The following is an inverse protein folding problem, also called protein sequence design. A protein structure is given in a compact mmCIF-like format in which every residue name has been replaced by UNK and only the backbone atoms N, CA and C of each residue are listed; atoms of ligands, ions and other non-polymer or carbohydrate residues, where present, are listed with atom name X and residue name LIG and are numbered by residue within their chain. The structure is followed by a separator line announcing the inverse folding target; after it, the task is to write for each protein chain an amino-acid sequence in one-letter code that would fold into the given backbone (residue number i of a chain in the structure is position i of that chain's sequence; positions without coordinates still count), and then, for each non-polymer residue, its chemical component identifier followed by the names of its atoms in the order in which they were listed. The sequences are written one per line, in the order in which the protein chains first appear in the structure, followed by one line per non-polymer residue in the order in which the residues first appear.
data_IF_239232938346
#
_entry.id   IF_239232938346
#
_cell.length_a   1.000
_cell.length_b   1.000
_cell.length_c   1.000
_cell.angle_alpha   90.00
_cell.angle_beta   90.00
_cell.angle_gamma   90.00
#
_symmetry.space_group_name_H-M   'P 1'
#
loop_
_entity.id
_entity.type
_entity.pdbx_description
1 polymer ?
#
# COMPACT_ATOMS: atom_id res chain seq x y z
N UNK A 1 46.74 -36.40 12.77
CA UNK A 1 46.94 -34.99 12.66
C UNK A 1 45.34 -35.10 14.29
N UNK A 2 45.86 -34.60 15.26
CA UNK A 2 44.69 -34.89 16.34
C UNK A 2 43.95 -33.69 16.71
N UNK A 3 42.96 -33.71 15.88
CA UNK A 3 42.31 -32.33 15.42
C UNK A 3 41.37 -32.74 16.57
N UNK A 4 40.66 -34.17 17.04
CA UNK A 4 40.21 -33.91 18.18
C UNK A 4 40.48 -33.87 19.46
N UNK A 5 41.42 -34.24 19.71
CA UNK A 5 42.27 -33.94 21.62
C UNK A 5 42.16 -32.13 21.19
N UNK A 6 42.33 -31.33 20.71
CA UNK A 6 42.88 -29.97 20.56
C UNK A 6 41.38 -29.17 20.87
N UNK A 7 39.81 -29.95 20.41
CA UNK A 7 38.54 -29.40 20.22
C UNK A 7 38.28 -29.86 21.64
N UNK A 8 38.74 -31.25 22.31
CA UNK A 8 38.04 -31.41 23.50
C UNK A 8 38.83 -30.51 24.40
N UNK A 9 40.02 -30.04 24.81
CA UNK A 9 40.93 -29.25 25.27
C UNK A 9 39.77 -27.93 25.50
N UNK A 10 39.63 -27.21 24.18
CA UNK A 10 38.85 -26.05 23.68
C UNK A 10 37.59 -26.39 24.52
N UNK A 11 36.62 -27.29 24.07
CA UNK A 11 35.43 -27.64 24.84
C UNK A 11 35.04 -27.62 26.37
N UNK A 12 36.58 -28.34 27.09
CA UNK A 12 36.64 -28.54 28.45
C UNK A 12 37.17 -27.04 28.91
N UNK A 13 38.10 -26.29 28.37
CA UNK A 13 37.78 -24.93 29.27
C UNK A 13 37.01 -23.95 28.75
N UNK A 14 36.16 -23.84 27.45
CA UNK A 14 35.13 -23.26 27.43
C UNK A 14 33.66 -23.50 28.57
N UNK A 15 33.76 -25.03 29.24
CA UNK A 15 32.74 -25.45 30.07
C UNK A 15 33.58 -24.59 31.57
N UNK A 16 34.53 -24.55 31.98
CA UNK A 16 34.92 -24.37 32.86
C UNK A 16 34.57 -22.65 33.29
N UNK A 17 34.50 -21.64 32.27
CA UNK A 17 33.54 -20.42 32.24
C UNK A 17 32.86 -20.46 32.01
N UNK A 18 31.93 -21.57 32.18
CA UNK A 18 30.25 -21.01 31.56
C UNK A 18 29.53 -19.85 32.18
N UNK A 19 29.71 -19.75 33.09
CA UNK A 19 29.15 -18.40 33.78
C UNK A 19 29.43 -17.31 33.54
N UNK A 20 31.30 -16.92 33.04
CA UNK A 20 31.30 -16.07 32.22
C UNK A 20 30.12 -15.66 30.72
N UNK A 21 30.26 -16.80 30.55
CA UNK A 21 29.43 -16.70 28.97
C UNK A 21 28.24 -16.70 29.21
N UNK A 22 27.16 -16.92 29.70
CA UNK A 22 26.08 -16.64 30.41
C UNK A 22 26.05 -15.27 30.53
N UNK A 23 26.93 -14.77 31.60
CA UNK A 23 26.91 -12.83 31.85
C UNK A 23 27.22 -12.29 30.74
N UNK A 24 27.93 -12.68 29.77
CA UNK A 24 27.93 -11.67 28.30
C UNK A 24 26.84 -11.76 26.98
N UNK A 25 26.42 -12.97 27.59
CA UNK A 25 24.81 -13.39 26.87
C UNK A 25 24.15 -12.28 27.04
N UNK A 26 23.92 -12.29 28.41
CA UNK A 26 22.55 -11.39 28.93
C UNK A 26 22.78 -10.26 28.97
N UNK A 27 24.32 -9.87 29.09
CA UNK A 27 24.63 -8.93 29.00
C UNK A 27 24.31 -8.00 27.24
N UNK A 28 24.83 -9.10 26.65
CA UNK A 28 24.50 -8.98 24.70
C UNK A 28 22.78 -8.85 24.41
N UNK A 29 22.18 -9.57 25.44
CA UNK A 29 21.16 -10.22 24.94
C UNK A 29 19.83 -8.55 25.46
N UNK A 30 20.38 -7.84 26.36
CA UNK A 30 20.05 -6.73 27.00
C UNK A 30 20.35 -5.24 26.03
N UNK A 31 21.90 -5.17 25.42
CA UNK A 31 22.10 -4.53 24.36
C UNK A 31 21.24 -4.37 23.60
N UNK A 32 21.32 -5.59 23.15
CA UNK A 32 20.48 -6.05 21.51
C UNK A 32 18.95 -6.16 21.89
N UNK A 33 18.44 -5.69 23.06
CA UNK A 33 16.70 -5.33 23.62
C UNK A 33 16.70 -4.27 23.12
N UNK A 34 17.94 -3.19 23.87
CA UNK A 34 17.71 -2.10 23.68
C UNK A 34 17.66 -1.46 22.28
N UNK A 35 18.52 -1.88 21.51
CA UNK A 35 18.59 -1.44 20.58
C UNK A 35 17.69 -2.11 19.51
N UNK A 36 17.09 -2.76 19.14
CA UNK A 36 16.03 -3.32 18.23
C UNK A 36 14.73 -2.18 19.00
N UNK A 37 14.54 -2.00 20.57
CA UNK A 37 13.08 -0.96 20.87
C UNK A 37 13.73 0.65 20.20
N UNK A 38 15.03 0.87 20.11
CA UNK A 38 15.48 2.05 19.92
C UNK A 38 15.12 2.48 18.41
N UNK A 39 15.91 1.23 17.77
CA UNK A 39 15.62 1.48 16.15
C UNK A 39 14.78 0.88 15.39
N UNK A 40 13.53 0.15 15.88
CA UNK A 40 12.56 -0.48 15.21
C UNK A 40 11.35 0.79 15.07
N UNK A 41 11.27 1.61 14.44
CA UNK A 41 10.09 2.15 13.93
C UNK A 41 9.07 1.29 13.84
N UNK A 42 7.82 1.11 14.67
CA UNK A 42 6.62 0.78 14.00
C UNK A 42 5.92 0.95 12.94
N UNK A 43 5.44 0.60 11.57
CA UNK A 43 5.22 1.21 10.89
C UNK A 43 3.63 0.95 10.26
N UNK A 44 2.45 1.28 10.21
CA UNK A 44 1.37 1.32 9.78
C UNK A 44 1.01 1.44 8.68
N UNK A 45 0.21 0.26 8.01
CA UNK A 45 -0.01 0.11 6.29
C UNK A 45 -1.33 0.02 5.93
N UNK A 46 -2.06 1.22 5.77
CA UNK A 46 -3.06 0.81 5.08
C UNK A 46 -3.00 0.69 3.64
N UNK A 47 -3.89 -0.13 2.95
CA UNK A 47 -4.36 -0.15 1.32
C UNK A 47 -6.03 -0.03 1.42
N UNK A 48 -5.98 0.63 0.04
CA UNK A 48 -7.30 0.64 -0.64
C UNK A 48 -7.71 0.56 -2.20
N UNK A 49 -7.91 -0.44 -2.60
CA UNK A 49 -7.84 -0.33 -4.26
C UNK A 49 -9.40 0.35 -4.91
N UNK A 50 -9.11 0.34 -6.25
CA UNK A 50 -10.18 1.36 -6.60
C UNK A 50 -9.44 0.74 -8.26
N UNK A 51 -11.56 0.29 -9.22
CA UNK A 51 -11.47 0.30 -10.16
C UNK A 51 -11.19 1.48 -10.99
N UNK A 52 -11.04 0.84 -11.95
CA UNK A 52 -11.07 2.15 -13.10
C UNK A 52 -12.01 1.91 -14.13
N UNK A 53 -13.34 2.15 -13.72
CA UNK A 53 -14.64 1.97 -14.55
C UNK A 53 -14.55 2.94 -15.77
N UNK A 54 -14.20 2.51 -17.14
CA UNK A 54 -15.28 3.67 -18.22
C UNK A 54 -16.89 3.11 -17.90
N UNK A 55 -17.16 4.04 -17.30
CA UNK A 55 -18.48 4.25 -17.04
C UNK A 55 -20.07 4.00 -17.77
N UNK A 56 -19.88 4.81 -18.89
CA UNK A 56 -20.62 5.20 -19.82
C UNK A 56 -21.16 3.63 -20.55
N UNK A 57 -20.81 2.57 -20.24
CA UNK A 57 -21.92 1.54 -20.73
C UNK A 57 -22.72 0.57 -20.02
N UNK A 58 -22.56 0.55 -18.53
CA UNK A 58 -23.37 -0.04 -17.86
C UNK A 58 -25.07 0.82 -17.59
N UNK A 59 -24.86 1.48 -18.18
CA UNK A 59 -26.03 2.55 -18.14
C UNK A 59 -26.92 1.95 -19.45
N UNK A 60 -26.40 2.10 -20.42
CA UNK A 60 -26.92 1.44 -21.67
C UNK A 60 -26.86 -0.01 -22.14
N UNK A 61 -26.32 -0.39 -21.47
CA UNK A 61 -26.68 -2.13 -21.22
C UNK A 61 -28.22 -2.31 -20.61
N UNK A 62 -28.69 -1.17 -19.19
CA UNK A 62 -29.98 -1.16 -18.66
C UNK A 62 -30.59 -1.25 -19.63
N UNK A 63 -30.64 0.09 -20.61
CA UNK A 63 -31.67 0.35 -21.70
C UNK A 63 -31.54 -0.33 -22.30
N UNK A 64 -31.05 -1.40 -23.14
CA UNK A 64 -31.17 -1.89 -23.88
C UNK A 64 -31.52 -3.27 -23.90
N UNK A 65 -32.36 -3.36 -22.93
CA UNK A 65 -32.42 -4.94 -22.23
C UNK A 65 -34.01 -4.83 -22.99
N UNK A 66 -34.50 -4.53 -24.30
CA UNK A 66 -35.55 -5.01 -25.03
C UNK A 66 -35.61 -4.97 -26.80
N UNK A 67 -35.46 -5.94 -27.21
CA UNK A 67 -35.24 -6.62 -27.89
C UNK A 67 -33.96 -7.54 -28.35
N UNK A 68 -34.10 -8.70 -28.08
CA UNK A 68 -34.04 -9.95 -28.74
C UNK A 68 -32.85 -10.19 -29.97
N UNK A 69 -31.57 -11.14 -29.20
CA UNK A 69 -31.65 -12.32 -30.14
C UNK A 69 -29.95 -11.34 -31.16
N UNK A 70 -29.00 -11.96 -30.78
CA UNK A 70 -28.10 -12.34 -31.76
C UNK A 70 -26.77 -12.03 -31.31
N UNK A 71 -25.76 -12.79 -31.39
CA UNK A 71 -24.34 -12.68 -30.89
C UNK A 71 -23.61 -12.33 -29.44
N UNK A 72 -23.01 -13.61 -29.00
CA UNK A 72 -22.45 -13.76 -28.18
C UNK A 72 -21.08 -13.49 -28.75
N UNK A 73 -20.38 -13.16 -29.77
CA UNK A 73 -18.94 -12.53 -30.08
C UNK A 73 -18.77 -10.77 -30.24
N UNK A 74 -20.15 -10.61 -30.21
CA UNK A 74 -20.49 -8.66 -30.44
C UNK A 74 -20.32 -8.18 -29.30
N UNK A 75 -20.70 -8.69 -28.07
CA UNK A 75 -20.55 -8.94 -26.56
C UNK A 75 -19.43 -9.01 -26.18
N UNK A 76 -18.62 -10.08 -26.53
CA UNK A 76 -17.57 -10.42 -26.11
C UNK A 76 -16.45 -9.39 -26.16
N UNK A 77 -16.06 -9.25 -27.92
CA UNK A 77 -15.35 -7.87 -27.95
C UNK A 77 -15.66 -6.68 -27.79
N UNK A 78 -16.80 -6.19 -27.26
CA UNK A 78 -17.14 -5.03 -26.66
C UNK A 78 -16.45 -5.15 -24.85
N UNK A 79 -16.65 -6.34 -24.72
CA UNK A 79 -15.93 -6.27 -22.87
C UNK A 79 -14.15 -6.48 -23.30
N UNK A 80 -14.11 -6.64 -24.12
CA UNK A 80 -12.63 -6.49 -24.14
C UNK A 80 -12.31 -5.53 -24.82
N UNK A 81 -12.09 -4.41 -25.50
CA UNK A 81 -11.95 -3.46 -25.83
C UNK A 81 -12.56 -1.86 -24.94
N UNK A 82 -13.44 -2.51 -23.90
CA UNK A 82 -13.84 -1.87 -22.71
C UNK A 82 -12.47 -1.78 -22.10
N UNK A 83 -11.80 -2.89 -21.54
CA UNK A 83 -11.10 -3.02 -20.76
C UNK A 83 -9.65 -3.05 -21.19
N UNK A 84 -9.30 -2.97 -22.06
CA UNK A 84 -8.28 -2.05 -22.87
C UNK A 84 -8.17 -0.71 -22.76
N UNK A 85 -9.60 0.16 -22.93
CA UNK A 85 -10.01 1.43 -22.61
C UNK A 85 -9.00 2.07 -21.05
N UNK A 86 -10.42 0.90 -20.43
CA UNK A 86 -9.81 1.05 -18.69
C UNK A 86 -8.24 1.08 -18.70
N UNK A 87 -7.56 0.03 -18.98
CA UNK A 87 -6.06 -0.04 -18.76
C UNK A 87 -4.91 1.07 -19.59
N UNK A 88 -6.15 1.45 -20.32
CA UNK A 88 -5.26 2.82 -21.02
C UNK A 88 -5.30 3.79 -19.82
N UNK A 89 -6.67 4.37 -19.49
CA UNK A 89 -7.29 5.35 -18.81
C UNK A 89 -6.08 4.97 -17.25
N UNK A 90 -5.69 3.81 -16.92
CA UNK A 90 -5.58 3.50 -15.37
C UNK A 90 -3.91 4.41 -15.53
N UNK A 91 -3.01 4.37 -16.66
CA UNK A 91 -1.91 5.33 -16.18
C UNK A 91 -2.00 6.87 -16.07
N UNK A 92 -2.93 7.30 -17.25
CA UNK A 92 -3.23 8.82 -16.70
C UNK A 92 -3.93 8.92 -15.44
N UNK A 93 -4.63 8.13 -14.56
CA UNK A 93 -5.28 8.02 -13.62
C UNK A 93 -4.49 7.85 -12.34
N UNK A 94 -3.34 7.03 -12.62
CA UNK A 94 -2.08 7.24 -11.44
C UNK A 94 -1.10 8.35 -11.97
N UNK A 95 -1.33 8.92 -13.05
CA UNK A 95 -0.42 10.52 -13.10
C UNK A 95 -1.00 11.55 -12.44
N UNK A 96 -2.45 11.81 -12.83
CA UNK A 96 -3.70 12.69 -11.68
C UNK A 96 -3.14 12.33 -10.22
N UNK A 97 -3.57 11.64 -9.86
CA UNK A 97 -3.54 11.06 -8.37
C UNK A 97 -2.05 11.22 -8.09
N UNK A 98 -0.99 11.14 -8.76
CA UNK A 98 0.34 11.73 -8.31
C UNK A 98 1.03 13.04 -7.87
N UNK A 99 0.02 13.89 -8.68
CA UNK A 99 0.36 15.06 -8.04
C UNK A 99 0.05 15.81 -7.35
N UNK A 100 0.99 17.04 -6.90
CA UNK A 100 0.82 17.55 -5.53
C UNK A 100 -0.48 18.36 -5.88
N UNK A 101 -1.48 18.89 -6.25
CA UNK A 101 -2.56 19.35 -6.15
C UNK A 101 -3.73 17.69 -5.77
N UNK A 102 -4.00 16.96 -6.23
CA UNK A 102 -4.80 15.91 -5.45
C UNK A 102 -4.01 15.70 -3.91
N UNK A 103 -2.92 15.91 -3.92
CA UNK A 103 -2.48 15.10 -2.16
C UNK A 103 -2.92 16.46 -1.23
N UNK A 104 -3.04 18.16 -1.75
CA UNK A 104 -3.27 19.04 -1.39
C UNK A 104 -4.89 19.05 -0.80
N UNK A 105 -5.64 18.54 -2.02
CA UNK A 105 -6.67 18.43 -1.81
C UNK A 105 -7.27 17.03 -0.20
N UNK A 106 -6.55 15.97 -0.57
CA UNK A 106 -6.70 15.02 0.76
C UNK A 106 -6.42 15.58 1.74
N UNK A 107 -4.73 16.76 2.07
CA UNK A 107 -4.88 17.33 3.21
C UNK A 107 -5.72 18.28 3.44
N UNK A 108 -6.38 18.90 2.64
CA UNK A 108 -7.44 19.83 3.50
C UNK A 108 -8.47 19.65 3.86
N UNK A 109 -8.85 18.26 3.52
CA UNK A 109 -9.95 17.18 3.62
C UNK A 109 -9.57 16.34 5.05
N UNK A 110 -8.42 15.80 5.60
CA UNK A 110 -8.09 15.27 6.51
C UNK A 110 -7.88 16.28 7.31
N UNK A 111 -7.39 17.34 7.16
CA UNK A 111 -7.28 19.02 8.26
C UNK A 111 -8.98 19.23 8.78
N UNK A 112 -9.75 19.36 7.79
CA UNK A 112 -11.27 19.67 8.10
C UNK A 112 -11.37 18.68 8.94
N UNK A 113 -11.98 17.50 8.22
CA UNK A 113 -12.17 16.48 9.03
C UNK A 113 -12.03 15.85 10.47
N UNK A 114 -10.59 16.05 10.55
CA UNK A 114 -10.32 15.67 11.79
C UNK A 114 -8.97 16.42 12.87
N UNK A 115 -9.81 18.08 12.36
CA UNK A 115 -8.97 18.91 13.25
C UNK A 115 -6.64 18.97 13.55
N UNK A 116 -6.29 18.18 12.43
CA UNK A 116 -5.05 18.26 12.12
C UNK A 116 -4.74 19.00 11.22
N UNK A 117 -3.50 19.44 11.15
CA UNK A 117 -2.22 20.60 10.43
C UNK A 117 -1.45 19.98 9.75
N UNK A 118 -1.75 18.71 8.51
CA UNK A 118 -0.78 18.03 8.19
C UNK A 118 -0.34 18.58 6.85
N UNK A 119 0.69 18.71 6.50
CA UNK A 119 0.85 19.65 4.93
C UNK A 119 0.59 18.57 3.47
N UNK A 120 0.59 18.93 2.72
CA UNK A 120 -0.12 17.79 1.62
C UNK A 120 1.45 17.15 1.50
N UNK A 121 2.76 17.39 1.16
CA UNK A 121 4.28 16.82 1.36
C UNK A 121 4.07 15.22 2.40
N UNK A 122 3.42 15.51 3.71
CA UNK A 122 3.31 14.63 4.25
C UNK A 122 2.57 13.46 4.10
N UNK A 123 1.34 14.17 3.47
CA UNK A 123 0.49 12.44 2.73
C UNK A 123 1.18 11.77 1.61
N UNK A 124 1.92 12.47 0.59
CA UNK A 124 2.21 12.49 -0.42
C UNK A 124 3.09 11.57 -0.50
N UNK A 125 4.37 11.42 0.56
CA UNK A 125 5.54 11.15 1.13
C UNK A 125 4.92 9.52 1.66
N UNK A 126 3.69 9.56 2.23
CA UNK A 126 3.25 8.42 3.14
C UNK A 126 2.41 7.64 2.08
N UNK A 127 1.77 8.04 1.19
CA UNK A 127 0.92 7.37 0.16
C UNK A 127 1.45 7.35 -1.20
N UNK A 128 1.71 5.83 -1.76
CA UNK A 128 2.34 5.69 -2.97
C UNK A 128 1.00 5.07 -3.50
N UNK A 129 0.77 4.93 -5.02
CA UNK A 129 -0.11 4.83 -6.05
C UNK A 129 0.62 3.57 -7.35
N UNK A 130 -0.41 2.61 -7.06
CA UNK A 130 0.80 1.69 -8.24
C UNK A 130 -1.20 0.79 -9.25
N UNK A 131 -0.85 0.48 -9.95
CA UNK A 131 -1.68 -0.40 -10.66
C UNK A 131 -1.42 -1.55 -10.45
N UNK A 132 -2.23 -2.31 -10.35
CA UNK A 132 -2.58 -4.15 -10.37
C UNK A 132 -2.78 -4.42 -11.82
N UNK A 133 -1.77 -5.36 -11.76
CA UNK A 133 -0.80 -6.13 -13.00
C UNK A 133 -1.87 -6.76 -13.77
N UNK A 134 -2.29 -6.76 -14.90
CA UNK A 134 -2.99 -7.26 -15.90
C UNK A 134 -4.62 -7.40 -15.13
N UNK A 135 -4.76 -6.31 -14.44
CA UNK A 135 -6.20 -5.64 -14.05
C UNK A 135 -6.43 -4.15 -14.73
N UNK A 136 -8.34 -3.70 -14.46
CA UNK A 136 -8.13 -1.92 -14.67
C UNK A 136 -8.56 -1.48 -13.42
N UNK A 137 -7.71 -1.81 -12.14
CA UNK A 137 -7.28 -1.53 -11.16
C UNK A 137 -5.82 -1.13 -10.79
N UNK A 138 -6.28 0.01 -9.25
CA UNK A 138 -5.17 0.74 -8.78
C UNK A 138 -5.14 0.57 -7.25
N UNK A 139 -4.03 0.71 -6.88
CA UNK A 139 -4.06 0.50 -5.15
C UNK A 139 -3.41 2.21 -4.49
N UNK A 140 -3.81 2.20 -3.62
CA UNK A 140 -3.28 3.68 -2.41
C UNK A 140 -2.59 2.72 -1.18
N UNK A 141 -1.43 2.59 -0.98
CA UNK A 141 -0.78 2.23 -0.18
C UNK A 141 -0.22 3.16 0.94
N UNK A 142 -0.86 3.71 2.00
CA UNK A 142 -0.38 4.24 2.70
C UNK A 142 0.26 4.10 3.90
N UNK A 143 1.71 4.18 4.43
CA UNK A 143 2.30 3.71 5.55
C UNK A 143 2.69 5.26 6.21
N UNK A 144 2.38 4.81 7.60
CA UNK A 144 2.66 6.12 8.55
C UNK A 144 3.39 5.56 9.98
N UNK A 145 4.25 6.39 10.88
CA UNK A 145 4.27 5.75 11.95
C UNK A 145 3.34 5.54 13.04
N UNK A 146 2.14 6.19 12.57
CA UNK A 146 0.94 5.84 13.56
C UNK A 146 -0.44 5.51 12.76
N UNK A 147 -1.24 4.67 13.20
CA UNK A 147 -2.25 3.82 13.08
C UNK A 147 -3.30 4.81 12.44
N UNK A 148 -3.82 5.62 13.79
CA UNK A 148 -4.81 6.53 13.41
C UNK A 148 -4.86 7.60 12.11
N UNK A 149 -3.30 7.84 11.37
CA UNK A 149 -2.73 9.10 10.64
C UNK A 149 -2.85 7.87 9.35
N UNK A 150 -2.29 6.73 9.36
CA UNK A 150 -2.72 5.49 8.25
C UNK A 150 -3.95 5.77 7.48
N UNK A 151 -4.87 5.35 9.01
CA UNK A 151 -6.23 4.81 8.85
C UNK A 151 -7.28 6.46 8.06
N UNK A 152 -6.96 7.88 8.92
CA UNK A 152 -7.52 8.75 8.42
C UNK A 152 -7.66 8.97 7.13
N UNK A 153 -5.67 8.86 6.37
CA UNK A 153 -5.60 9.46 5.38
C UNK A 153 -5.93 8.51 4.10
N UNK A 154 -5.98 6.99 4.55
CA UNK A 154 -7.11 6.33 3.84
C UNK A 154 -8.19 5.87 3.81
N UNK A 155 -8.71 7.11 4.31
CA UNK A 155 -10.39 7.20 4.51
C UNK A 155 -11.10 8.61 3.83
N UNK A 156 -9.86 9.47 3.48
CA UNK A 156 -10.02 10.35 2.93
C UNK A 156 -9.93 10.53 1.22
N UNK A 157 -8.86 9.77 1.20
CA UNK A 157 -8.50 8.84 -0.30
C UNK A 157 -9.40 8.14 -0.88
N UNK A 158 -10.44 7.35 -0.01
CA UNK A 158 -11.81 6.58 -0.21
C UNK A 158 -12.66 7.05 -0.67
N UNK A 159 -12.99 8.79 0.06
CA UNK A 159 -13.62 10.03 -0.53
C UNK A 159 -13.07 10.91 -1.75
N UNK A 160 -11.96 11.19 -1.80
CA UNK A 160 -11.41 12.32 -2.80
C UNK A 160 -11.11 12.00 -4.33
N UNK A 161 -10.81 10.02 -3.94
CA UNK A 161 -10.69 9.24 -5.42
C UNK A 161 -11.90 9.36 -6.04
N UNK A 162 -12.86 9.18 -5.86
CA UNK A 162 -14.21 8.75 -6.49
C UNK A 162 -14.36 10.29 -7.11
N UNK A 163 -14.10 11.32 -6.41
CA UNK A 163 -14.79 12.79 -6.66
C UNK A 163 -13.97 13.20 -7.80
N UNK A 164 -12.20 13.01 -7.69
CA UNK A 164 -11.39 13.63 -8.77
C UNK A 164 -12.19 12.97 -10.03
N UNK A 165 -12.18 11.89 -10.14
CA UNK A 165 -12.68 10.63 -11.22
C UNK A 165 -13.45 11.26 -12.00
N UNK A 166 -14.85 11.87 -11.24
CA UNK A 166 -15.92 11.68 -11.52
C UNK A 166 -15.59 13.51 -12.46
N UNK A 167 -14.85 14.39 -11.77
CA UNK A 167 -14.44 15.96 -12.23
C UNK A 167 -13.58 15.88 -13.37
N UNK A 168 -12.68 14.53 -13.63
CA UNK A 168 -11.88 14.54 -15.03
C UNK A 168 -12.54 14.43 -15.69
N UNK A 169 -13.83 13.22 -15.92
CA UNK A 169 -14.44 12.74 -17.23
C UNK A 169 -15.73 13.83 -17.66
N UNK A 170 -15.61 15.04 -17.24
CA UNK A 170 -16.13 16.09 -18.07
C UNK A 170 -15.40 17.09 -19.15
#
# INVERSE_FOLDING_TARGET
MNIDANVQKVFSALLKKWKLIIVFAIIGAIIAGIATAKFTTLTYTSTIEFLAYANDSAQELADSTGSAQSSTHAQQASQTSKMNYAMKMLDTYIEIFSTNEFYQTVADELNKTYGTDYPASVIKNSTKVESIENTAMFEFTTTTNDADLSYHIAQCLQRCVPERMKRDRK
#
